data_IF_885080513511
#
_entry.id   IF_885080513511
#
_cell.length_a   1.000
_cell.length_b   1.000
_cell.length_c   1.000
_cell.angle_alpha   90.00
_cell.angle_beta   90.00
_cell.angle_gamma   90.00
#
_symmetry.space_group_name_H-M   'P 1'
#
loop_
_entity.id
_entity.type
_entity.pdbx_description
1 polymer ?
#
# COMPACT_ATOMS: atom_id res chain seq x y z
N UNK A 1 10.60 -19.00 4.45
CA UNK A 1 10.54 -17.24 3.90
C UNK A 1 9.35 -16.87 4.50
N UNK A 2 10.11 -15.49 5.24
CA UNK A 2 9.20 -14.71 5.62
C UNK A 2 9.51 -13.02 5.17
N UNK A 3 8.59 -12.60 5.03
CA UNK A 3 7.80 -10.99 4.48
C UNK A 3 8.03 -10.04 5.80
N UNK A 4 8.62 -9.38 5.95
CA UNK A 4 8.35 -8.43 7.12
C UNK A 4 8.19 -7.07 6.86
N UNK A 5 8.16 -5.82 7.32
CA UNK A 5 8.41 -4.71 7.54
C UNK A 5 9.66 -4.14 9.00
N UNK A 6 10.42 -3.69 8.57
CA UNK A 6 11.33 -2.77 9.49
C UNK A 6 11.51 -1.12 9.14
N UNK A 7 11.69 -0.88 10.69
CA UNK A 7 11.54 0.62 10.20
C UNK A 7 12.94 1.35 11.01
N UNK A 8 13.90 1.87 10.39
CA UNK A 8 14.78 2.89 11.07
C UNK A 8 14.87 4.09 12.20
N UNK A 9 16.08 3.98 12.81
CA UNK A 9 15.58 5.43 13.40
C UNK A 9 15.49 6.69 12.76
N UNK A 10 16.12 6.58 11.80
CA UNK A 10 15.26 8.01 11.08
C UNK A 10 14.27 8.11 10.33
N UNK A 11 13.27 7.18 11.07
CA UNK A 11 12.13 6.57 10.35
C UNK A 11 11.75 6.31 9.00
N UNK A 12 12.57 5.79 8.10
CA UNK A 12 12.82 4.94 6.73
C UNK A 12 12.48 3.66 6.94
N UNK A 13 11.45 3.11 6.27
CA UNK A 13 10.59 1.37 5.63
C UNK A 13 11.35 0.76 4.98
N UNK A 14 11.42 -0.50 5.32
CA UNK A 14 12.17 -1.60 4.51
C UNK A 14 11.18 -2.96 4.12
N UNK A 15 11.33 -3.20 3.38
CA UNK A 15 10.24 -4.47 3.37
C UNK A 15 11.93 -5.72 3.13
N UNK A 16 11.61 -6.46 4.41
CA UNK A 16 12.33 -7.78 4.44
C UNK A 16 12.18 -8.87 3.86
N UNK A 17 12.99 -9.58 2.85
CA UNK A 17 12.09 -10.95 2.79
C UNK A 17 13.60 -11.91 3.14
N UNK A 18 13.41 -12.80 4.46
CA UNK A 18 14.14 -13.45 4.82
C UNK A 18 13.80 -14.85 4.64
N UNK A 19 15.14 -15.67 4.08
CA UNK A 19 14.81 -17.14 3.81
C UNK A 19 16.44 -17.45 3.34
N UNK A 20 16.39 -18.72 3.12
CA UNK A 20 17.35 -20.14 3.11
C UNK A 20 17.65 -20.13 1.67
N UNK A 21 18.92 -19.36 1.34
CA UNK A 21 19.61 -20.11 -0.01
C UNK A 21 21.22 -20.82 0.26
N UNK A 22 21.14 -22.60 0.03
CA UNK A 22 22.00 -22.89 -0.19
C UNK A 22 22.33 -23.37 1.18
N UNK A 23 21.25 -23.35 2.35
CA UNK A 23 21.33 -23.99 3.49
C UNK A 23 21.96 -22.83 4.48
N UNK A 24 21.91 -21.42 4.00
CA UNK A 24 22.48 -19.96 5.05
C UNK A 24 21.64 -19.31 4.98
N UNK A 25 21.43 -18.77 5.82
CA UNK A 25 20.32 -17.75 6.09
C UNK A 25 20.96 -16.66 4.90
N UNK A 26 19.47 -15.88 4.49
CA UNK A 26 19.68 -15.16 3.46
C UNK A 26 18.87 -14.00 3.58
N UNK A 27 18.86 -12.89 3.14
CA UNK A 27 17.73 -11.27 3.21
C UNK A 27 17.91 -10.63 1.67
N UNK A 28 17.14 -10.26 1.30
CA UNK A 28 16.98 -9.13 0.60
C UNK A 28 15.81 -8.18 1.71
N UNK A 29 16.33 -6.78 1.25
CA UNK A 29 16.07 -5.56 1.80
C UNK A 29 15.86 -4.52 0.55
N UNK A 30 14.65 -4.00 0.43
CA UNK A 30 13.83 -3.52 -0.58
C UNK A 30 13.78 -1.68 0.75
N UNK A 31 13.95 -0.59 0.61
CA UNK A 31 13.58 0.70 0.74
C UNK A 31 12.45 0.55 0.09
N UNK A 32 11.58 1.21 0.91
CA UNK A 32 9.68 1.28 0.88
C UNK A 32 9.70 3.53 0.87
N UNK A 33 8.73 3.26 -0.20
CA UNK A 33 8.67 5.26 -0.44
C UNK A 33 7.71 6.01 0.40
N UNK A 34 8.24 7.01 1.04
CA UNK A 34 7.07 7.64 1.91
C UNK A 34 6.04 8.31 0.69
N UNK A 35 7.00 8.95 -0.62
CA UNK A 35 6.01 10.31 -1.18
C UNK A 35 4.99 9.29 -2.02
N UNK A 36 3.68 9.52 -2.09
CA UNK A 36 2.64 8.66 -3.19
C UNK A 36 2.58 10.07 -3.98
N UNK A 37 2.55 9.18 -5.05
CA UNK A 37 2.64 10.24 -6.38
C UNK A 37 1.35 10.67 -6.68
N UNK A 38 1.00 11.32 -7.56
CA UNK A 38 -0.60 12.00 -7.61
C UNK A 38 -0.94 10.98 -8.55
N UNK A 39 -2.18 11.28 -9.44
CA UNK A 39 -3.13 10.85 -10.30
C UNK A 39 -2.11 11.34 -11.95
N UNK A 40 -2.09 12.46 -11.55
CA UNK A 40 -1.49 13.65 -12.39
C UNK A 40 0.08 13.65 -12.67
N UNK A 41 0.86 13.49 -11.53
CA UNK A 41 2.45 13.60 -11.21
C UNK A 41 3.01 12.39 -12.46
N UNK A 42 1.99 11.15 -12.21
CA UNK A 42 2.44 9.61 -13.11
C UNK A 42 1.89 9.51 -14.61
N UNK A 43 1.62 10.65 -15.02
CA UNK A 43 0.25 11.02 -16.26
C UNK A 43 -0.45 9.94 -16.23
N UNK A 44 -1.05 9.53 -15.46
CA UNK A 44 -2.19 8.42 -15.29
C UNK A 44 -3.10 9.06 -16.14
N UNK A 45 -4.10 8.17 -17.03
CA UNK A 45 -5.29 8.30 -17.72
C UNK A 45 -6.66 9.07 -16.56
N UNK A 46 -7.51 10.28 -16.98
CA UNK A 46 -8.15 10.87 -16.49
C UNK A 46 -9.35 10.17 -15.42
N UNK A 47 -9.85 9.20 -16.17
CA UNK A 47 -10.95 7.70 -15.79
C UNK A 47 -10.40 7.25 -14.46
N UNK A 48 -9.18 7.31 -14.06
CA UNK A 48 -8.70 6.87 -12.76
C UNK A 48 -9.35 7.50 -11.52
N UNK A 49 -9.50 8.86 -11.75
CA UNK A 49 -10.29 10.21 -10.75
C UNK A 49 -11.94 9.98 -10.78
N UNK A 50 -12.03 10.00 -12.04
CA UNK A 50 -13.58 9.55 -12.09
C UNK A 50 -14.12 8.24 -11.02
N UNK A 51 -12.99 6.90 -11.68
CA UNK A 51 -13.30 6.00 -10.69
C UNK A 51 -13.29 6.21 -9.01
N UNK A 52 -12.69 6.81 -8.80
CA UNK A 52 -12.09 7.41 -7.26
C UNK A 52 -13.54 8.48 -6.55
N UNK A 53 -14.17 8.88 -7.93
CA UNK A 53 -15.68 9.93 -7.06
C UNK A 53 -16.82 9.26 -7.36
N UNK A 54 -16.93 7.60 -7.84
CA UNK A 54 -17.73 6.44 -7.77
C UNK A 54 -17.99 5.96 -6.02
N UNK A 55 -19.43 6.01 -5.80
CA UNK A 55 -19.99 6.26 -4.11
C UNK A 55 -19.83 4.75 -3.83
N UNK A 56 -19.71 3.61 -4.40
CA UNK A 56 -19.68 2.37 -4.70
C UNK A 56 -19.19 1.54 -5.43
N UNK A 57 -18.58 0.14 -5.21
CA UNK A 57 -17.99 -0.52 -6.53
C UNK A 57 -17.07 -1.54 -6.43
N UNK A 58 -16.37 -2.29 -7.22
CA UNK A 58 -15.33 -2.88 -6.89
C UNK A 58 -14.25 -2.60 -8.20
N UNK A 59 -13.28 -1.66 -8.03
CA UNK A 59 -12.42 -1.94 -8.84
C UNK A 59 -11.02 -2.89 -8.97
N UNK A 60 -10.88 -3.51 -9.78
CA UNK A 60 -9.62 -4.19 -9.66
C UNK A 60 -8.25 -3.26 -10.66
N UNK A 61 -7.11 -3.95 -10.27
CA UNK A 61 -5.77 -3.18 -10.55
C UNK A 61 -5.15 -4.10 -10.69
N UNK A 62 -4.68 -4.60 -12.51
CA UNK A 62 -4.55 -6.17 -12.43
C UNK A 62 -2.91 -5.78 -13.58
N UNK A 63 -1.90 -6.54 -13.39
CA UNK A 63 -0.40 -6.45 -14.23
C UNK A 63 0.28 -7.45 -13.40
N UNK A 64 1.54 -7.78 -14.02
CA UNK A 64 2.59 -8.29 -13.87
C UNK A 64 3.10 -7.84 -12.59
N UNK A 65 3.82 -8.40 -11.89
CA UNK A 65 4.73 -7.98 -10.83
C UNK A 65 5.25 -6.62 -11.04
N UNK A 66 6.05 -5.51 -10.41
CA UNK A 66 6.54 -4.58 -10.50
C UNK A 66 5.83 -3.45 -11.88
N UNK A 67 4.59 -3.67 -12.30
CA UNK A 67 3.95 -2.95 -13.23
C UNK A 67 3.23 -1.58 -12.46
N UNK A 68 3.67 -1.10 -11.20
CA UNK A 68 3.51 -0.18 -10.96
C UNK A 68 1.54 -0.47 -10.39
N UNK A 69 0.68 -1.42 -9.55
CA UNK A 69 -0.15 -1.60 -9.34
C UNK A 69 -0.33 -1.37 -8.13
N UNK A 70 0.54 -1.38 -6.92
CA UNK A 70 0.53 -0.60 -5.81
C UNK A 70 0.72 1.10 -5.58
N UNK A 71 1.23 1.49 -7.08
CA UNK A 71 1.54 2.61 -6.78
C UNK A 71 0.37 3.51 -7.11
N UNK A 72 -0.61 2.96 -8.66
CA UNK A 72 -1.61 3.35 -8.69
C UNK A 72 -2.80 3.28 -7.91
N UNK A 73 -2.65 2.61 -7.23
CA UNK A 73 -3.68 2.21 -6.01
C UNK A 73 -3.63 3.04 -4.86
N UNK A 74 -2.43 3.54 -4.38
CA UNK A 74 -1.93 4.43 -3.52
C UNK A 74 -2.06 5.92 -4.67
N UNK A 75 -2.01 6.28 -5.38
CA UNK A 75 -1.99 7.14 -5.91
C UNK A 75 -3.69 7.78 -5.93
N UNK A 76 -4.90 6.75 -6.32
CA UNK A 76 -5.99 6.61 -6.23
C UNK A 76 -6.28 6.66 -4.32
N UNK A 77 -5.95 6.04 -3.87
CA UNK A 77 -6.35 6.30 -2.30
C UNK A 77 -5.66 7.80 -1.71
N UNK A 78 -5.00 8.51 -2.36
CA UNK A 78 -4.39 9.88 -1.90
C UNK A 78 -5.44 10.45 -2.65
N UNK A 79 -6.07 10.18 -3.73
CA UNK A 79 -7.18 11.45 -4.71
C UNK A 79 -8.29 11.01 -3.49
N UNK A 80 -8.82 10.10 -3.45
CA UNK A 80 -9.84 9.98 -2.66
C UNK A 80 -9.58 10.89 -0.88
N UNK A 81 -8.82 10.38 -0.38
CA UNK A 81 -8.44 11.23 0.58
C UNK A 81 -8.02 12.69 0.87
N UNK A 82 -7.78 13.44 -0.54
CA UNK A 82 -7.48 14.71 -0.68
C UNK A 82 -8.81 15.45 -0.42
N UNK A 83 -9.77 14.53 -1.90
CA UNK A 83 -11.06 15.57 -2.24
C UNK A 83 -12.39 15.34 -1.48
N UNK A 84 -12.37 13.52 -0.69
CA UNK A 84 -13.31 13.45 0.17
C UNK A 84 -13.03 13.49 1.65
N UNK A 85 -14.19 13.06 1.84
CA UNK A 85 -14.32 12.81 4.04
C UNK A 85 -15.10 11.67 3.85
N UNK A 86 -14.36 10.45 3.92
CA UNK A 86 -14.57 8.90 3.88
C UNK A 86 -13.61 8.66 4.74
N UNK A 87 -13.86 7.27 5.56
CA UNK A 87 -13.45 6.15 6.33
C UNK A 87 -12.28 5.33 5.19
N UNK A 88 -11.35 5.57 5.04
CA UNK A 88 -10.47 4.58 3.84
C UNK A 88 -9.79 3.27 4.93
N UNK A 89 -10.27 2.20 4.88
CA UNK A 89 -9.20 1.35 5.81
C UNK A 89 -8.07 0.16 4.27
N UNK A 90 -7.22 0.47 4.94
CA UNK A 90 -6.50 -0.55 3.88
C UNK A 90 -5.82 -2.07 4.93
N UNK A 91 -6.02 -3.01 4.27
CA UNK A 91 -5.34 -4.46 4.87
C UNK A 91 -4.43 -4.68 3.39
N UNK A 92 -2.92 -4.96 4.19
CA UNK A 92 -1.78 -4.90 3.36
C UNK A 92 -0.50 -5.74 3.76
N UNK A 93 0.30 -6.53 3.46
CA UNK A 93 1.48 -7.22 3.63
C UNK A 93 2.33 -7.72 2.97
N UNK A 94 3.30 -6.45 3.22
CA UNK A 94 3.14 -5.55 4.17
C UNK A 94 2.43 -4.10 3.57
N UNK A 95 2.46 -3.29 4.47
CA UNK A 95 2.09 -1.79 4.41
C UNK A 95 3.26 -1.09 3.28
N UNK A 96 2.85 -0.81 1.97
CA UNK A 96 3.71 0.02 1.08
C UNK A 96 3.79 0.95 1.18
N UNK A 97 2.80 1.71 1.26
CA UNK A 97 2.82 3.36 1.15
C UNK A 97 1.98 3.75 2.72
N UNK A 98 2.85 4.84 3.53
CA UNK A 98 1.71 5.37 4.43
C UNK A 98 1.11 6.30 4.19
N UNK A 99 -0.17 6.47 4.16
CA UNK A 99 -1.34 7.68 3.96
C UNK A 99 -1.27 8.30 5.45
N UNK A 100 -1.04 9.69 4.94
CA UNK A 100 -1.07 10.62 6.29
C UNK A 100 -2.20 11.11 5.81
N UNK A 101 -3.19 11.26 6.84
CA UNK A 101 -4.36 11.85 7.12
C UNK A 101 -4.91 12.99 6.30
N UNK A 102 -5.76 13.40 5.78
CA UNK A 102 -5.42 14.93 5.14
C UNK A 102 -7.36 14.89 5.15
N UNK A 103 -8.19 14.97 4.08
CA UNK A 103 -9.93 15.04 4.60
C UNK A 103 -10.48 13.84 5.02
N UNK A 104 -9.92 12.33 4.72
CA UNK A 104 -10.32 11.60 5.14
C UNK A 104 -9.40 10.90 6.51
N UNK A 105 -10.49 10.04 7.00
CA UNK A 105 -9.87 9.06 8.15
C UNK A 105 -9.37 7.72 7.45
N UNK A 106 -7.67 7.94 8.09
CA UNK A 106 -7.05 6.13 7.13
C UNK A 106 -6.60 5.49 8.22
N UNK A 107 -6.94 4.16 8.17
CA UNK A 107 -6.88 3.36 9.07
C UNK A 107 -6.10 2.15 8.15
N UNK A 108 -4.96 2.09 8.45
CA UNK A 108 -3.95 0.55 7.71
C UNK A 108 -3.63 -0.07 8.40
N UNK A 109 -3.92 -1.47 7.88
CA UNK A 109 -3.74 -2.43 8.73
C UNK A 109 -2.27 -3.72 8.20
N UNK A 110 -1.50 -3.90 9.08
CA UNK A 110 -0.70 -5.09 8.61
C UNK A 110 -1.02 -6.36 8.34
N UNK A 111 -1.14 -7.10 7.79
CA UNK A 111 -1.17 -8.69 7.84
C UNK A 111 0.22 -9.21 8.89
N UNK A 112 -0.49 -10.24 9.98
CA UNK A 112 0.60 -10.72 10.84
C UNK A 112 1.23 -9.80 12.02
N UNK A 113 1.14 -8.43 11.75
CA UNK A 113 1.20 -7.26 12.70
C UNK A 113 -0.05 -6.67 13.32
N UNK A 114 -0.99 -6.16 12.45
CA UNK A 114 -1.94 -5.34 13.12
C UNK A 114 -3.34 -6.15 13.46
N UNK A 115 -3.19 -7.23 12.55
CA UNK A 115 -4.14 -8.66 12.24
C UNK A 115 -3.89 -9.75 11.82
N UNK A 116 -4.19 -10.66 12.58
CA UNK A 116 -4.02 -12.22 11.71
C UNK A 116 -3.59 -12.91 10.63
N UNK A 117 -4.90 -11.99 9.90
CA UNK A 117 -4.98 -12.73 8.57
C UNK A 117 -6.42 -11.15 7.71
N UNK A 118 -6.16 -11.60 6.60
CA UNK A 118 -7.21 -11.01 5.78
C UNK A 118 -8.62 -10.86 5.71
N UNK A 119 -8.59 -12.82 6.00
CA UNK A 119 -10.23 -13.20 6.41
C UNK A 119 -10.34 -12.40 7.86
N UNK A 120 -9.55 -12.64 8.70
CA UNK A 120 -10.20 -11.98 10.32
C UNK A 120 -10.32 -10.43 10.03
N UNK A 121 -9.61 -9.67 9.31
CA UNK A 121 -10.05 -8.68 9.29
C UNK A 121 -11.06 -7.97 8.97
N UNK A 122 -11.27 -8.55 7.54
CA UNK A 122 -12.83 -8.40 6.91
C UNK A 122 -14.17 -8.65 7.96
N UNK A 123 -13.56 -9.16 8.97
CA UNK A 123 -14.79 -9.78 10.03
C UNK A 123 -14.97 -7.92 11.03
#
# INVERSE_FOLDING_TARGET
DVDLSYSDSNSNRYRLNVYSQRGLPALTMRLLNYEIPTIDGMKLPPILKQLTNEPRGLVLVTGPTGSGKSTTLAAMINEINIHHSKHIITLEYPIEYLHSQKKSLINQREIHFDTKSFSAALL
#
